data_IF_866338788287
#
_entry.id   IF_866338788287
#
_cell.length_a   1.000
_cell.length_b   1.000
_cell.length_c   1.000
_cell.angle_alpha   90.00
_cell.angle_beta   90.00
_cell.angle_gamma   90.00
#
_symmetry.space_group_name_H-M   'P 1'
#
loop_
_entity.id
_entity.type
_entity.pdbx_description
1 polymer ?
#
# COMPACT_ATOMS: atom_id res chain seq x y z
N UNK A 1 -5.24 -8.42 -4.59
CA UNK A 1 -6.42 -7.91 -4.02
C UNK A 1 -5.63 -6.67 -3.74
N UNK A 2 -4.23 -6.59 -2.96
CA UNK A 2 -2.94 -5.22 -3.13
C UNK A 2 -4.06 -4.28 -4.08
N UNK A 3 -3.39 -4.44 -5.37
CA UNK A 3 -3.81 -3.46 -6.19
C UNK A 3 -5.16 -3.34 -6.12
N UNK A 4 -6.26 -4.16 -6.31
CA UNK A 4 -7.95 -3.61 -6.15
C UNK A 4 -8.06 -2.53 -4.85
N UNK A 5 -7.59 -2.48 -3.44
CA UNK A 5 -7.58 -2.13 -2.31
C UNK A 5 -6.55 -0.70 -3.11
N UNK A 6 -5.30 -0.68 -3.52
CA UNK A 6 -4.64 0.37 -3.44
C UNK A 6 -5.92 1.70 -4.75
N UNK A 7 -5.75 0.96 -5.97
CA UNK A 7 -6.37 1.26 -7.27
C UNK A 7 -7.71 1.72 -7.05
N UNK A 8 -8.38 1.01 -6.83
CA UNK A 8 -9.38 1.26 -6.92
C UNK A 8 -10.45 1.21 -5.21
N UNK A 9 -10.01 0.86 -4.19
CA UNK A 9 -10.52 1.46 -2.52
C UNK A 9 -9.86 2.78 -2.17
N UNK A 10 -8.51 3.15 -2.59
CA UNK A 10 -8.10 4.46 -2.14
C UNK A 10 -7.96 5.34 -2.38
N UNK A 11 -7.99 5.05 -4.37
CA UNK A 11 -8.17 6.61 -5.53
C UNK A 11 -9.58 6.16 -5.89
N UNK A 12 -10.82 5.54 -5.88
CA UNK A 12 -11.91 5.96 -7.05
C UNK A 12 -13.04 6.27 -5.76
N UNK A 13 -13.02 7.25 -6.00
CA UNK A 13 -14.42 7.83 -5.37
C UNK A 13 -15.42 7.00 -4.91
N UNK A 14 -15.89 6.92 -3.92
CA UNK A 14 -16.99 6.30 -3.07
C UNK A 14 -16.99 6.36 -1.33
N UNK A 15 -18.90 5.72 -1.35
CA UNK A 15 -19.53 6.28 -0.19
C UNK A 15 -18.75 6.22 1.18
N UNK A 16 -17.39 5.41 1.24
CA UNK A 16 -16.47 5.30 2.23
C UNK A 16 -15.83 6.10 1.94
N UNK A 17 -15.64 7.43 2.37
CA UNK A 17 -14.45 8.76 2.11
C UNK A 17 -13.29 8.04 3.49
N UNK A 18 -13.61 7.62 4.30
CA UNK A 18 -12.52 7.20 5.21
C UNK A 18 -11.71 6.88 4.78
N UNK A 19 -11.03 6.25 3.47
CA UNK A 19 -10.61 5.23 3.32
C UNK A 19 -9.77 5.81 1.89
N UNK A 20 -10.25 6.62 1.48
CA UNK A 20 -9.76 7.86 0.46
C UNK A 20 -9.02 9.06 0.88
N UNK A 21 -9.77 9.70 1.79
CA UNK A 21 -9.06 10.68 2.35
C UNK A 21 -7.84 10.24 3.20
N UNK A 22 -7.77 9.05 4.06
CA UNK A 22 -6.47 8.22 4.66
C UNK A 22 -5.52 8.19 3.75
N UNK A 23 -5.58 7.92 2.94
CA UNK A 23 -4.86 7.64 1.83
C UNK A 23 -4.43 8.92 1.65
N UNK A 24 -5.09 10.08 0.74
CA UNK A 24 -4.90 11.07 0.69
C UNK A 24 -4.10 12.37 1.18
N UNK A 25 -4.33 11.60 2.84
CA UNK A 25 -3.68 12.28 3.52
C UNK A 25 -1.71 11.10 3.97
N UNK A 26 -1.58 10.16 3.73
CA UNK A 26 -0.60 9.70 3.01
C UNK A 26 0.40 10.20 2.41
N UNK A 27 -0.66 10.22 1.01
CA UNK A 27 0.04 11.17 -0.72
C UNK A 27 0.80 12.06 0.19
N UNK A 28 0.14 13.06 0.93
CA UNK A 28 0.88 14.04 1.98
C UNK A 28 1.77 14.46 2.55
N UNK A 29 1.77 13.20 3.96
CA UNK A 29 2.62 13.18 4.62
C UNK A 29 3.18 11.17 4.65
N UNK A 30 4.10 11.44 3.86
CA UNK A 30 3.85 9.36 3.29
C UNK A 30 4.86 8.68 4.62
N UNK A 31 5.22 9.20 5.74
CA UNK A 31 5.93 8.61 6.78
C UNK A 31 4.91 8.70 7.87
N UNK A 32 3.23 9.48 7.92
CA UNK A 32 2.48 9.28 8.99
C UNK A 32 1.61 8.15 9.46
N UNK A 33 1.52 7.64 10.23
CA UNK A 33 1.21 6.05 9.90
C UNK A 33 -0.84 6.01 10.28
N UNK A 34 -1.27 7.33 9.25
CA UNK A 34 -2.49 7.17 9.44
C UNK A 34 -3.30 7.26 7.92
N UNK A 35 -3.20 5.77 7.58
CA UNK A 35 -3.91 5.64 6.31
C UNK A 35 -5.49 5.20 6.52
N UNK A 36 -5.85 4.77 7.92
CA UNK A 36 -7.34 3.96 8.01
C UNK A 36 -6.93 4.06 9.43
N UNK A 37 -8.00 4.03 10.41
CA UNK A 37 -7.95 3.90 11.82
C UNK A 37 -7.92 2.30 11.65
N UNK A 38 -6.82 1.60 12.64
CA UNK A 38 -6.74 0.46 13.35
C UNK A 38 -7.78 -0.20 13.33
N UNK A 39 -8.94 0.23 13.50
CA UNK A 39 -10.32 -0.70 14.23
C UNK A 39 -11.02 -1.40 12.60
N UNK A 40 -10.64 -0.74 11.77
CA UNK A 40 -11.35 -0.94 10.81
C UNK A 40 -11.18 -1.87 9.54
N UNK A 41 -10.03 -2.78 9.95
CA UNK A 41 -9.34 -3.45 9.02
C UNK A 41 -10.12 -4.88 9.77
N UNK A 42 -10.06 -4.89 11.35
CA UNK A 42 -11.19 -5.85 12.29
C UNK A 42 -12.76 -5.77 11.61
N UNK A 43 -13.43 -4.83 11.38
CA UNK A 43 -14.76 -4.50 11.09
C UNK A 43 -15.45 -4.97 9.56
N UNK A 44 -14.40 -4.61 8.51
CA UNK A 44 -14.46 -5.50 7.20
C UNK A 44 -13.98 -6.98 7.35
N UNK A 45 -13.09 -7.38 8.24
CA UNK A 45 -12.96 -8.96 7.94
C UNK A 45 -14.24 -9.33 9.07
N UNK A 46 -14.75 -8.89 9.65
CA UNK A 46 -15.70 -9.32 10.18
C UNK A 46 -17.57 -9.19 9.63
N UNK A 47 -17.34 -8.18 8.81
CA UNK A 47 -18.70 -8.02 7.86
C UNK A 47 -18.51 -9.20 6.58
N UNK A 48 -17.19 -9.51 6.26
CA UNK A 48 -17.04 -10.69 5.17
C UNK A 48 -17.15 -12.40 5.95
N UNK A 49 -16.77 -12.28 7.35
CA UNK A 49 -16.97 -13.89 7.41
C UNK A 49 -18.30 -13.61 7.65
N UNK A 50 -18.80 -12.69 7.89
CA UNK A 50 -20.21 -13.52 8.46
C UNK A 50 -21.26 -13.70 6.85
N UNK A 51 -20.79 -12.50 6.21
CA UNK A 51 -21.32 -12.61 4.92
C UNK A 51 -21.07 -13.95 3.86
N UNK A 52 -19.75 -14.51 4.08
CA UNK A 52 -19.31 -15.69 3.52
C UNK A 52 -20.40 -16.99 3.72
N UNK A 53 -19.98 -16.76 5.85
CA UNK A 53 -20.82 -17.85 6.32
C UNK A 53 -22.18 -18.03 5.96
N UNK A 54 -22.88 -17.31 5.46
CA UNK A 54 -24.52 -17.66 4.62
C UNK A 54 -24.33 -17.96 3.15
N UNK A 55 -22.94 -18.64 3.00
CA UNK A 55 -23.19 -19.46 1.27
C UNK A 55 -22.00 -21.13 1.88
N UNK A 56 -21.13 -20.47 2.86
CA UNK A 56 -19.95 -22.32 3.25
C UNK A 56 -20.15 -21.98 4.45
N UNK A 57 -19.68 -23.28 4.57
CA UNK A 57 -18.87 -23.77 6.30
C UNK A 57 -18.42 -22.38 7.11
N UNK A 58 -18.69 -21.89 8.48
CA UNK A 58 -17.52 -21.10 9.27
C UNK A 58 -15.96 -21.58 9.08
N UNK A 59 -15.83 -22.90 8.74
CA UNK A 59 -14.24 -22.49 8.88
C UNK A 59 -13.64 -22.10 7.65
N UNK A 60 -14.61 -22.69 6.32
CA UNK A 60 -14.45 -21.75 4.82
C UNK A 60 -14.21 -20.67 4.65
N UNK A 61 -15.22 -20.06 5.62
CA UNK A 61 -15.52 -18.50 5.25
C UNK A 61 -14.33 -17.63 6.35
N UNK A 62 -13.85 -18.50 7.35
CA UNK A 62 -12.58 -17.69 8.07
C UNK A 62 -11.49 -17.76 7.54
N UNK A 63 -11.33 -18.99 6.68
CA UNK A 63 -10.11 -19.64 5.88
C UNK A 63 -9.94 -18.33 5.02
N UNK A 64 -11.02 -18.03 4.10
CA UNK A 64 -10.68 -17.51 3.37
C UNK A 64 -10.47 -15.84 3.59
N UNK A 65 -11.25 -15.53 4.86
CA UNK A 65 -11.42 -14.01 5.54
C UNK A 65 -10.03 -14.15 6.17
N UNK A 66 -9.44 -15.06 6.39
CA UNK A 66 -7.85 -15.08 7.57
C UNK A 66 -6.84 -14.98 6.55
N UNK A 67 -6.80 -15.16 4.84
CA UNK A 67 -5.89 -15.19 4.09
C UNK A 67 -6.21 -13.80 3.29
N UNK A 68 -7.15 -13.08 3.00
CA UNK A 68 -7.22 -11.79 2.92
C UNK A 68 -6.89 -10.51 3.89
N UNK A 69 -6.97 -11.08 5.36
CA UNK A 69 -6.31 -10.41 6.76
C UNK A 69 -5.28 -10.07 6.35
N UNK A 70 -4.51 -11.72 6.02
CA UNK A 70 -2.85 -11.44 6.12
C UNK A 70 -2.48 -11.55 4.82
N UNK A 71 -3.13 -11.18 3.97
CA UNK A 71 -2.20 -10.82 2.61
C UNK A 71 -2.26 -8.61 3.21
N UNK A 72 -3.94 -8.50 3.85
CA UNK A 72 -3.56 -6.68 3.92
C UNK A 72 -2.51 -6.30 4.43
N UNK A 73 -2.19 -7.11 5.84
CA UNK A 73 -0.95 -6.76 6.48
C UNK A 73 0.34 -6.77 5.85
N UNK A 74 0.68 -8.23 5.36
CA UNK A 74 1.37 -8.09 4.99
C UNK A 74 2.27 -6.54 3.45
N UNK A 75 1.15 -6.58 2.94
CA UNK A 75 0.79 -5.41 2.39
C UNK A 75 1.36 -3.98 2.90
N UNK A 76 0.59 -3.84 3.82
CA UNK A 76 0.57 -2.98 4.66
C UNK A 76 2.05 -2.85 5.29
N UNK A 77 2.53 -4.03 6.18
CA UNK A 77 4.03 -4.11 6.08
C UNK A 77 5.27 -3.33 5.19
N UNK A 78 5.18 -4.00 3.90
CA UNK A 78 6.41 -4.06 2.63
C UNK A 78 5.73 -2.18 2.72
N UNK A 79 4.65 -2.09 2.58
CA UNK A 79 4.38 -0.48 2.03
C UNK A 79 5.21 0.32 3.59
N UNK A 80 4.86 0.31 4.69
CA UNK A 80 5.41 0.78 5.20
C UNK A 80 7.19 0.57 5.61
N UNK A 81 7.77 -0.15 5.26
CA UNK A 81 9.03 -0.53 4.83
C UNK A 81 9.64 0.25 3.62
N UNK A 82 9.00 0.28 2.39
CA UNK A 82 9.07 1.04 1.67
C UNK A 82 9.49 2.79 2.00
N UNK A 83 9.05 3.08 2.90
CA UNK A 83 8.48 4.33 3.06
C UNK A 83 9.37 5.09 4.38
N UNK A 84 10.31 4.16 4.55
CA UNK A 84 11.24 4.68 5.81
C UNK A 84 12.19 3.67 5.57
N UNK A 85 12.81 2.70 5.05
CA UNK A 85 13.94 2.29 4.82
C UNK A 85 14.84 2.30 3.10
N UNK A 86 15.83 2.47 2.78
CA UNK A 86 16.75 2.43 1.56
C UNK A 86 17.01 1.27 1.30
N UNK A 87 16.37 0.59 0.20
CA UNK A 87 16.53 -0.40 -0.17
C UNK A 87 17.84 -0.44 -0.79
N UNK A 88 19.00 -1.65 -1.16
CA UNK A 88 20.28 -1.77 -1.97
C UNK A 88 20.02 -1.35 -3.83
N UNK A 89 20.50 -0.50 -3.92
CA UNK A 89 20.77 -0.44 -5.48
C UNK A 89 20.48 -1.67 -6.31
N UNK A 90 20.05 -1.70 -7.50
CA UNK A 90 19.76 -2.58 -8.09
C UNK A 90 19.03 -3.80 -7.88
N UNK A 91 18.40 -4.15 -6.82
CA UNK A 91 17.59 -5.32 -6.33
C UNK A 91 15.59 -4.70 -6.60
N UNK A 92 15.49 -5.88 -6.90
CA UNK A 92 14.20 -6.28 -6.87
C UNK A 92 12.94 -5.37 -5.69
N UNK A 93 13.27 -5.48 -4.74
CA UNK A 93 12.75 -4.54 -4.08
C UNK A 93 12.98 -2.86 -3.82
N UNK A 94 14.35 -2.47 -4.54
CA UNK A 94 14.69 -0.87 -4.94
C UNK A 94 13.92 -0.35 -6.45
N UNK A 95 13.62 -1.62 -6.96
CA UNK A 95 12.86 -1.15 -8.02
C UNK A 95 10.82 -1.17 -7.70
N UNK A 96 10.69 -1.80 -6.95
CA UNK A 96 9.76 -1.73 -6.42
C UNK A 96 9.10 -0.50 -5.55
N UNK A 97 10.39 -0.06 -4.48
CA UNK A 97 10.05 1.17 -4.28
C UNK A 97 10.06 2.44 -5.06
N UNK A 98 11.15 2.36 -6.12
CA UNK A 98 11.20 3.59 -6.97
C UNK A 98 9.98 3.72 -7.75
N UNK A 99 9.30 2.42 -7.86
CA UNK A 99 7.92 2.31 -8.61
C UNK A 99 7.12 2.66 -7.31
N UNK A 100 6.68 2.61 -6.13
CA UNK A 100 5.83 2.79 -5.51
C UNK A 100 6.07 4.47 -5.03
N UNK A 101 6.92 5.32 -5.12
CA UNK A 101 7.56 6.52 -4.77
C UNK A 101 7.54 7.36 -6.42
N UNK A 102 7.29 6.48 -7.33
CA UNK A 102 6.44 7.61 -8.51
C UNK A 102 5.24 7.55 -8.81
N UNK A 103 4.38 6.41 -8.20
CA UNK A 103 3.27 6.89 -7.79
C UNK A 103 2.96 7.82 -6.95
N UNK A 104 3.31 8.48 -5.82
CA UNK A 104 3.26 9.34 -5.28
C UNK A 104 3.01 11.31 -5.70
N UNK A 105 3.68 10.66 -6.93
CA UNK A 105 3.91 11.70 -7.80
C UNK A 105 2.96 11.83 -9.18
N UNK A 106 2.33 10.65 -9.33
CA UNK A 106 1.53 10.33 -10.54
C UNK A 106 0.79 8.89 -9.56
N UNK A 107 -0.43 9.87 -8.88
CA UNK A 107 -1.28 8.85 -8.21
C UNK A 107 -2.42 8.07 -8.65
N UNK A 108 -2.60 8.35 -10.02
CA UNK A 108 -3.53 7.14 -10.71
C UNK A 108 -3.14 6.07 -11.42
N UNK A 109 -1.45 5.96 -11.64
CA UNK A 109 -0.37 5.28 -12.01
C UNK A 109 0.58 4.64 -11.32
N UNK A 110 0.71 3.42 -11.53
CA UNK A 110 1.98 2.34 -10.41
C UNK A 110 1.51 1.93 -9.36
N UNK A 111 -0.13 1.74 -9.07
CA UNK A 111 -0.79 1.31 -7.87
C UNK A 111 -0.15 0.21 -7.11
N UNK A 112 0.46 -0.87 -8.10
CA UNK A 112 1.58 -2.07 -7.08
C UNK A 112 2.93 -1.55 -5.85
N UNK A 113 2.55 -2.07 -4.92
CA UNK A 113 3.72 -2.15 -3.84
C UNK A 113 4.36 -3.03 -3.76
N UNK A 114 4.18 -4.64 -3.58
CA UNK A 114 4.86 -5.55 -3.97
C UNK A 114 4.86 -6.25 -5.52
N UNK A 115 4.02 -5.79 -6.37
CA UNK A 115 4.37 -6.29 -7.52
C UNK A 115 3.47 -5.08 -8.42
N UNK A 116 4.25 -4.97 -9.57
CA UNK A 116 3.97 -4.17 -10.66
C UNK A 116 2.49 -4.83 -11.69
N UNK A 117 2.75 -6.08 -11.59
CA UNK A 117 1.98 -7.27 -12.94
C UNK A 117 0.80 -6.51 -12.91
N UNK A 118 -0.35 -6.45 -11.56
CA UNK A 118 -1.37 -5.96 -11.99
C UNK A 118 -1.94 -4.26 -12.75
N UNK A 119 -0.48 -3.60 -12.39
CA UNK A 119 -0.48 -1.79 -13.35
C UNK A 119 -0.16 -2.63 -14.68
N UNK A 120 0.07 -3.86 -15.16
CA UNK A 120 0.59 -3.78 -16.32
C UNK A 120 -1.05 -4.56 -17.46
N UNK A 121 -1.62 -5.23 -16.47
CA UNK A 121 -2.75 -6.26 -16.39
C UNK A 121 -4.04 -4.91 -16.91
N UNK A 122 -3.91 -4.07 -16.12
CA UNK A 122 -5.15 -2.75 -15.60
C UNK A 122 -4.76 -1.60 -16.43
N UNK A 123 -3.65 -1.24 -17.28
CA UNK A 123 -2.70 -0.15 -17.82
C UNK A 123 -2.66 0.92 -17.27
N UNK A 124 -2.40 0.73 -15.83
CA UNK A 124 -1.94 1.80 -14.64
C UNK A 124 -0.16 2.15 -14.57
N UNK A 125 -0.19 1.10 -15.63
CA UNK A 125 2.36 1.32 -15.40
C UNK A 125 2.47 2.18 -16.12
N UNK A 126 3.25 3.09 -15.49
CA UNK A 126 3.72 4.44 -15.96
C UNK A 126 5.43 4.07 -15.67
N UNK A 127 6.27 4.56 -16.90
CA UNK A 127 7.82 4.63 -16.66
C UNK A 127 7.91 6.02 -15.47
N UNK A 128 9.25 5.80 -15.01
CA UNK A 128 9.29 7.21 -14.23
C UNK A 128 10.43 7.73 -14.45
N UNK A 129 10.83 9.13 -13.82
CA UNK A 129 11.96 9.60 -14.16
C UNK A 129 12.55 9.82 -12.78
N UNK A 130 13.56 10.10 -13.10
CA UNK A 130 14.13 10.66 -11.57
C UNK A 130 13.57 12.00 -10.79
N UNK A 131 13.15 13.05 -11.56
CA UNK A 131 12.08 13.78 -10.92
C UNK A 131 11.08 13.25 -10.05
N UNK A 132 10.52 11.82 -10.66
CA UNK A 132 9.21 11.10 -10.18
C UNK A 132 9.59 10.65 -8.55
N UNK A 133 10.75 10.43 -8.52
CA UNK A 133 11.71 9.88 -6.91
C UNK A 133 12.01 10.94 -6.44
N UNK A 134 11.32 12.19 -6.39
CA UNK A 134 12.13 13.49 -5.28
C UNK A 134 11.72 13.09 -3.93
N UNK A 135 10.65 12.10 -4.03
CA UNK A 135 10.18 11.63 -2.26
C UNK A 135 11.13 10.45 -1.57
N UNK A 136 11.73 9.93 -2.45
CA UNK A 136 12.82 9.23 -1.73
C UNK A 136 14.35 9.71 -0.92
N UNK A 137 14.64 11.06 -1.70
CA UNK A 137 15.49 11.92 -0.57
C UNK A 137 15.22 11.84 0.91
N UNK A 138 14.04 11.94 1.28
CA UNK A 138 13.37 12.11 2.57
C UNK A 138 13.99 10.65 3.28
N UNK A 139 14.28 10.27 3.03
CA UNK A 139 14.77 8.19 3.57
C UNK A 139 16.36 8.73 3.57
N UNK A 140 17.28 9.18 2.38
CA UNK A 140 18.90 9.24 2.18
C UNK A 140 18.74 10.59 3.58
N UNK A 141 17.97 11.44 4.07
CA UNK A 141 18.36 12.37 5.00
C UNK A 141 17.27 11.81 6.81
N UNK A 142 16.77 10.54 6.83
CA UNK A 142 16.66 10.11 7.87
C UNK A 142 17.83 8.87 8.30
N UNK A 143 18.42 7.94 7.03
CA UNK A 143 19.19 7.95 7.67
C UNK A 143 21.15 8.57 7.66
N UNK A 144 20.94 9.18 6.82
CA UNK A 144 22.26 10.26 7.64
C UNK A 144 21.73 11.16 9.30
N UNK A 145 21.17 10.98 9.54
CA UNK A 145 20.68 12.03 11.00
C UNK A 145 21.01 10.56 12.06
N UNK A 146 20.62 9.21 11.61
CA UNK A 146 20.51 8.30 12.15
C UNK A 146 22.24 7.96 12.65
N UNK A 147 22.67 7.70 11.39
CA UNK A 147 24.61 7.65 11.34
C UNK A 147 25.09 8.64 12.52
N UNK A 148 24.65 10.08 12.87
CA UNK A 148 25.29 10.83 13.50
C UNK A 148 25.28 10.74 15.18
N UNK A 149 24.38 9.35 15.18
CA UNK A 149 24.23 9.36 16.77
C UNK A 149 25.05 7.79 17.21
N UNK A 150 26.06 7.29 15.74
CA UNK A 150 26.30 5.90 16.38
C UNK A 150 28.03 5.80 16.27
#
# INVERSE_FOLDING_TARGET
MEYAVHAWFFHIHHPLKIFIEGHAHHHKDPFSYDAMPFFMSFVIASVFAWLFSLFMSDADALGIVGGLVLGYFNYGIIHHIMHRTEFQEGGYWRYMQEFHFSHHKKPKMNHGVTTDIWDRVFGTYSPWEASDLKGMNLLKKANRFMDMFH
#
